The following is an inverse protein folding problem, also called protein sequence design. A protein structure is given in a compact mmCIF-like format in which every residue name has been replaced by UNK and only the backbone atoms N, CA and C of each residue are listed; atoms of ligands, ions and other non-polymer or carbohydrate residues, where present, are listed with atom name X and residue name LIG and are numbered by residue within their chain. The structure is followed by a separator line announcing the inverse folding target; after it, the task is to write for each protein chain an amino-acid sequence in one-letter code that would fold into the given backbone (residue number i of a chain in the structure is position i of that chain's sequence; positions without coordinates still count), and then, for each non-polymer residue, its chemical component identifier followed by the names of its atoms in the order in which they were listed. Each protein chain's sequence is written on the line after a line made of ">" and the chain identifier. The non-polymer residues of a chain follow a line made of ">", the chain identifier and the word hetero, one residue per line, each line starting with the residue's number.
data_IF_677351835947
#
_entry.id   IF_677351835947
#
_cell.length_a   1.000
_cell.length_b   1.000
_cell.length_c   1.000
_cell.angle_alpha   90.00
_cell.angle_beta   90.00
_cell.angle_gamma   90.00
#
_symmetry.space_group_name_H-M   'P 1'
#
loop_
_entity.id
_entity.type
_entity.pdbx_description
1 polymer ?
#
# COMPACT_ATOMS: atom_id res chain seq x y z
N UNK A 1 15.46 16.86 15.33
CA UNK A 1 14.32 16.28 15.20
C UNK A 1 13.32 16.75 14.39
N UNK A 2 13.33 17.64 13.42
CA UNK A 2 12.77 18.69 12.59
C UNK A 2 11.91 18.52 11.31
N UNK A 3 12.54 17.88 10.27
CA UNK A 3 12.44 17.47 9.22
C UNK A 3 11.16 16.76 8.21
N UNK A 4 10.19 16.29 9.69
CA UNK A 4 8.86 15.51 9.32
C UNK A 4 8.22 16.15 8.63
N UNK A 5 7.87 17.14 8.56
CA UNK A 5 7.16 18.34 8.33
C UNK A 5 6.94 18.52 6.68
N UNK A 6 7.68 19.15 5.81
CA UNK A 6 7.50 18.99 4.64
C UNK A 6 8.58 18.19 3.39
N UNK A 7 8.31 17.21 3.27
CA UNK A 7 8.28 16.32 2.37
C UNK A 7 7.38 16.56 1.11
N UNK A 8 8.17 17.59 -0.21
CA UNK A 8 7.51 17.90 -1.08
C UNK A 8 7.73 17.38 -2.84
N UNK A 9 7.13 17.32 -3.47
CA UNK A 9 7.75 16.94 -5.08
C UNK A 9 8.93 17.91 -5.44
N UNK A 10 8.86 19.13 -5.05
CA UNK A 10 9.84 20.23 -5.26
C UNK A 10 11.66 19.24 -5.03
N UNK A 11 11.56 18.55 -3.78
CA UNK A 11 12.26 17.95 -3.22
C UNK A 11 13.27 16.54 -4.34
N UNK A 12 12.58 16.34 -4.93
CA UNK A 12 13.00 14.73 -5.47
C UNK A 12 13.27 15.56 -7.02
N UNK A 13 14.10 14.16 -7.65
CA UNK A 13 14.43 14.20 -9.05
C UNK A 13 13.14 14.54 -9.85
N UNK A 14 13.83 14.74 -11.32
CA UNK A 14 14.89 15.97 -11.23
C UNK A 14 14.74 17.43 -10.44
N UNK A 15 13.74 18.02 -9.82
CA UNK A 15 13.00 19.57 -9.76
C UNK A 15 14.38 20.14 -8.48
N UNK A 16 14.74 18.58 -7.96
CA UNK A 16 16.07 19.03 -7.02
C UNK A 16 17.26 18.81 -7.18
N UNK A 17 18.22 19.04 -8.44
CA UNK A 17 19.34 18.11 -8.66
C UNK A 17 20.19 17.18 -7.42
N UNK A 18 19.84 18.12 -6.40
CA UNK A 18 20.81 17.47 -5.30
C UNK A 18 19.52 15.92 -4.32
N UNK A 19 18.60 16.30 -4.96
CA UNK A 19 17.12 15.80 -4.34
C UNK A 19 17.42 13.84 -4.36
N UNK A 20 19.05 13.21 -4.80
CA UNK A 20 18.68 12.12 -5.02
C UNK A 20 18.55 11.22 -3.53
N UNK A 21 19.05 11.35 -2.48
CA UNK A 21 18.47 10.85 -1.12
C UNK A 21 17.19 10.52 -1.24
N UNK A 22 16.26 12.19 -1.32
CA UNK A 22 15.09 12.12 -1.12
C UNK A 22 13.97 11.54 -1.92
N UNK A 23 14.71 11.52 -3.14
CA UNK A 23 14.12 10.61 -4.54
C UNK A 23 14.20 9.36 -3.99
N UNK A 24 15.43 8.47 -3.40
CA UNK A 24 15.67 7.38 -3.38
C UNK A 24 14.96 6.62 -1.55
N UNK A 25 14.73 7.54 -1.09
CA UNK A 25 13.86 7.27 0.32
C UNK A 25 12.39 7.09 0.33
N UNK A 26 12.01 8.07 -0.51
CA UNK A 26 11.04 8.30 -1.36
C UNK A 26 10.27 7.12 -1.88
N UNK A 27 11.30 6.19 -2.81
CA UNK A 27 11.13 5.13 -3.62
C UNK A 27 11.52 3.38 -3.19
N UNK A 28 12.10 4.12 -1.80
CA UNK A 28 12.38 2.34 -0.95
C UNK A 28 10.76 2.52 -0.40
N UNK A 29 10.25 3.25 -0.03
CA UNK A 29 8.98 3.54 1.04
C UNK A 29 7.64 2.95 0.11
N UNK A 30 7.67 3.43 -1.16
CA UNK A 30 6.86 2.81 -1.62
C UNK A 30 7.32 1.40 -2.45
N UNK A 31 8.60 0.75 -2.60
CA UNK A 31 8.97 -0.57 -2.70
C UNK A 31 8.64 -1.00 -1.50
N UNK A 32 8.41 -1.09 -0.35
CA UNK A 32 8.12 -1.50 0.93
C UNK A 32 6.71 -1.83 1.18
N UNK A 33 6.09 -0.57 0.70
CA UNK A 33 4.22 -1.12 0.95
C UNK A 33 4.52 -2.17 -0.31
N UNK A 34 4.80 -1.79 -1.79
CA UNK A 34 4.79 -2.66 -2.26
C UNK A 34 4.60 -3.90 -2.16
N UNK A 35 5.90 -4.14 -1.65
CA UNK A 35 6.25 -6.10 -0.99
C UNK A 35 5.93 -6.05 0.09
N UNK A 36 5.30 -5.24 0.85
CA UNK A 36 4.06 -5.89 1.93
C UNK A 36 2.79 -6.02 1.51
N UNK A 37 2.19 -5.53 0.34
CA UNK A 37 0.70 -5.47 -0.27
C UNK A 37 1.41 -7.02 -1.40
N UNK A 38 2.28 -7.41 -1.66
CA UNK A 38 2.58 -8.63 -2.36
C UNK A 38 2.65 -9.85 -1.59
N UNK A 39 3.43 -9.70 -0.09
CA UNK A 39 3.05 -10.48 0.81
C UNK A 39 1.84 -11.14 1.01
N UNK A 40 1.25 -9.87 1.77
CA UNK A 40 -0.37 -10.48 1.52
C UNK A 40 -1.19 -10.98 0.83
N UNK A 41 -0.74 -10.49 -0.73
CA UNK A 41 -2.00 -10.45 -1.27
C UNK A 41 -1.44 -12.11 -1.94
N UNK A 42 -0.63 -12.89 -1.50
CA UNK A 42 0.09 -14.20 -1.56
C UNK A 42 0.32 -15.30 -0.27
N UNK A 43 -0.11 -14.68 0.35
CA UNK A 43 -0.14 -15.51 1.70
C UNK A 43 -1.50 -16.57 1.86
N UNK A 44 -1.28 -17.63 1.55
CA UNK A 44 -2.07 -18.51 0.73
C UNK A 44 -2.31 -19.98 2.29
N UNK A 45 -1.84 -19.20 3.50
CA UNK A 45 -2.19 -19.96 4.88
C UNK A 45 -2.19 -21.87 5.15
N UNK A 46 -1.14 -21.85 4.95
CA UNK A 46 -0.11 -23.16 4.92
C UNK A 46 -0.25 -23.70 6.33
N UNK A 47 -1.23 -23.50 6.97
CA UNK A 47 -0.55 -24.16 8.60
C UNK A 47 0.00 -25.77 8.26
N UNK A 48 1.30 -25.39 8.38
CA UNK A 48 2.10 -26.73 8.84
C UNK A 48 2.13 -26.21 10.59
N UNK A 49 1.27 -26.82 11.13
CA UNK A 49 0.89 -27.01 12.96
C UNK A 49 1.60 -28.31 12.71
N UNK A 50 2.76 -28.22 13.22
CA UNK A 50 3.45 -29.08 14.49
C UNK A 50 2.59 -29.84 15.01
N UNK A 51 1.89 -31.56 14.61
CA UNK A 51 1.29 -32.87 14.81
C UNK A 51 -0.43 -32.29 15.29
N UNK A 52 -0.92 -33.68 14.49
CA UNK A 52 -2.05 -33.95 15.11
C UNK A 52 -3.42 -33.86 14.43
N UNK A 53 -3.92 -34.44 13.55
CA UNK A 53 -4.85 -35.21 13.22
C UNK A 53 -6.48 -33.81 13.34
N UNK A 54 -6.99 -33.44 12.07
CA UNK A 54 -8.13 -33.85 12.14
C UNK A 54 -9.27 -33.22 10.63
N UNK A 55 -9.66 -33.98 9.81
CA UNK A 55 -11.18 -33.19 9.00
C UNK A 55 -10.38 -32.09 8.09
N UNK A 56 -10.19 -31.71 7.07
CA UNK A 56 -11.26 -31.24 5.91
C UNK A 56 -11.55 -29.87 6.48
N UNK A 57 -10.90 -28.79 5.95
CA UNK A 57 -11.51 -27.45 5.59
C UNK A 57 -10.32 -26.99 4.75
N UNK A 58 -10.73 -27.22 3.25
CA UNK A 58 -9.43 -25.90 2.82
C UNK A 58 -9.45 -24.62 2.99
N UNK A 59 -9.10 -24.26 3.39
CA UNK A 59 -8.59 -22.88 3.62
C UNK A 59 -8.91 -21.80 2.57
N UNK A 60 -9.65 -20.97 1.23
CA UNK A 60 -9.61 -20.33 0.28
C UNK A 60 -8.55 -19.48 0.63
N UNK A 61 -8.03 -18.63 0.41
CA UNK A 61 -7.10 -17.40 0.39
C UNK A 61 -7.30 -16.89 1.93
N UNK A 62 -6.40 -17.11 2.79
CA UNK A 62 -6.76 -16.23 4.13
C UNK A 62 -6.58 -14.09 3.87
N UNK A 63 -6.25 -13.67 2.37
CA UNK A 63 -6.50 -13.02 2.65
C UNK A 63 -8.00 -12.33 2.09
N UNK A 64 -8.65 -11.55 1.84
CA UNK A 64 -9.67 -11.04 1.27
C UNK A 64 -9.19 -10.76 0.01
N UNK A 65 -9.82 -11.66 -1.12
CA UNK A 65 -9.93 -11.26 -2.45
C UNK A 65 -9.81 -9.72 -3.08
N UNK A 66 -11.02 -9.06 -2.21
CA UNK A 66 -11.59 -7.53 -2.25
C UNK A 66 -12.38 -7.52 -0.85
N UNK A 67 -12.26 -6.50 -0.75
CA UNK A 67 -13.18 -6.05 0.61
C UNK A 67 -14.15 -5.08 -0.51
N UNK A 68 -15.50 -5.47 -0.59
CA UNK A 68 -16.42 -4.90 -1.44
C UNK A 68 -16.75 -3.48 -0.66
N UNK A 69 -16.54 -2.34 -1.72
CA UNK A 69 -17.18 -1.17 -1.01
C UNK A 69 -18.45 -1.14 -2.23
N UNK A 70 -19.43 0.08 -1.86
CA UNK A 70 -20.39 0.53 -2.54
C UNK A 70 -19.85 1.97 -3.10
N UNK A 71 -19.97 2.51 -4.75
CA UNK A 71 -19.18 3.78 -4.79
C UNK A 71 -19.52 4.82 -4.00
N UNK A 72 -20.58 4.92 -3.52
CA UNK A 72 -20.34 6.53 -2.50
C UNK A 72 -19.41 5.78 -1.11
N UNK A 73 -19.96 4.66 -0.49
CA UNK A 73 -18.64 4.12 0.76
C UNK A 73 -17.01 4.48 0.03
N UNK A 74 -16.71 4.09 -1.31
CA UNK A 74 -15.69 4.21 -1.65
C UNK A 74 -15.10 5.64 -2.03
N UNK A 75 -15.89 6.33 -2.15
CA UNK A 75 -15.62 7.89 -2.12
C UNK A 75 -15.43 8.50 -1.11
N UNK A 76 -15.75 8.01 0.28
CA UNK A 76 -15.44 8.26 1.54
C UNK A 76 -13.62 8.07 2.11
N UNK A 77 -13.90 6.87 1.14
CA UNK A 77 -12.45 5.95 1.95
C UNK A 77 -11.24 6.25 0.80
N UNK A 78 -11.41 6.81 -0.65
CA UNK A 78 -10.63 7.08 -1.21
C UNK A 78 -10.60 9.14 -1.08
N UNK A 79 -9.75 10.04 -1.05
CA UNK A 79 -9.74 11.00 -1.88
C UNK A 79 -9.68 11.83 -3.21
N UNK A 80 -10.27 11.18 -4.18
CA UNK A 80 -9.98 11.40 -5.34
C UNK A 80 -10.17 12.56 -6.04
N UNK A 81 -10.47 14.23 -5.22
CA UNK A 81 -10.27 15.46 -5.51
C UNK A 81 -8.63 15.84 -6.07
N UNK A 82 -8.39 16.31 -6.88
CA UNK A 82 -7.32 17.32 -7.40
C UNK A 82 -7.16 18.13 -6.98
N UNK A 83 -6.85 18.25 -5.91
CA UNK A 83 -6.42 19.51 -5.30
C UNK A 83 -5.26 20.46 -5.89
N UNK A 84 -5.66 22.19 -6.03
CA UNK A 84 -4.66 22.86 -6.10
C UNK A 84 -3.43 23.42 -6.08
N UNK A 85 -3.18 22.52 -4.82
CA UNK A 85 -1.97 22.50 -3.74
C UNK A 85 -1.64 21.23 -3.80
N UNK A 86 -0.21 21.04 -3.91
CA UNK A 86 0.59 19.89 -3.69
C UNK A 86 0.36 19.31 -2.55
N UNK A 87 -0.01 18.02 -2.17
CA UNK A 87 0.54 17.19 -1.09
C UNK A 87 1.85 16.65 -0.68
N UNK A 88 2.53 16.56 0.47
CA UNK A 88 3.57 15.60 0.70
C UNK A 88 3.11 14.52 0.12
N UNK A 89 4.88 14.41 -0.29
CA UNK A 89 4.75 12.67 -0.66
C UNK A 89 4.54 11.57 0.08
N UNK A 90 4.89 11.94 1.90
CA UNK A 90 4.20 10.97 2.49
C UNK A 90 3.00 11.16 2.97
N UNK A 91 2.06 11.93 2.38
CA UNK A 91 0.51 11.45 1.88
C UNK A 91 0.15 10.74 0.77
N UNK A 92 0.94 10.82 -0.60
CA UNK A 92 1.17 10.00 -1.39
C UNK A 92 1.34 8.29 -0.92
N UNK A 93 2.13 8.35 -0.04
CA UNK A 93 2.63 6.90 -0.08
C UNK A 93 1.30 6.45 1.04
N UNK A 94 0.48 6.94 1.73
CA UNK A 94 -0.96 6.46 2.57
C UNK A 94 -1.57 6.29 1.33
N UNK A 95 -1.84 7.25 0.59
CA UNK A 95 -3.22 7.23 -0.84
C UNK A 95 -2.63 6.26 -1.43
N UNK A 96 -1.40 5.66 -1.88
CA UNK A 96 -1.03 3.83 -2.30
C UNK A 96 -1.60 3.28 -1.56
N UNK A 97 -0.89 2.80 -0.30
CA UNK A 97 -1.56 2.16 1.03
C UNK A 97 -3.42 2.01 0.72
N UNK A 98 -3.92 2.90 1.33
CA UNK A 98 -5.37 2.84 0.56
C UNK A 98 -5.82 2.27 -0.38
N UNK A 99 -5.37 2.57 -1.93
CA UNK A 99 -5.74 2.27 -2.86
C UNK A 99 -5.58 0.80 -2.93
N UNK A 100 -4.66 0.34 -2.75
CA UNK A 100 -3.94 -1.06 -2.78
C UNK A 100 -4.53 -2.15 -1.83
N UNK A 101 -5.39 -1.42 -0.68
CA UNK A 101 -5.59 -1.95 0.40
C UNK A 101 -6.89 -2.86 -0.15
N UNK A 102 -8.11 -1.81 -0.90
CA UNK A 102 -9.36 -1.83 -1.54
C UNK A 102 -9.26 -2.15 -2.66
N UNK A 103 -8.39 -2.57 -4.08
CA UNK A 103 -8.41 -3.21 -4.90
C UNK A 103 -8.60 -4.43 -5.19
N UNK A 104 -9.15 -4.84 -6.07
CA UNK A 104 -9.26 -6.21 -6.65
C UNK A 104 -7.28 -6.89 -6.55
N UNK A 105 -7.06 -7.82 -5.70
CA UNK A 105 -6.28 -9.25 -5.45
C UNK A 105 -6.29 -9.95 -6.41
N UNK A 106 -5.61 -9.78 -7.98
CA UNK A 106 -6.16 -10.24 -9.31
C UNK A 106 -4.86 -11.46 -8.99
N UNK A 107 -3.99 -11.37 -8.26
CA UNK A 107 -2.61 -12.45 -8.11
C UNK A 107 -3.33 -13.71 -8.13
N UNK A 108 -2.99 -14.71 -8.90
CA UNK A 108 -3.24 -16.11 -8.93
C UNK A 108 -2.84 -17.18 -7.62
#
# INVERSE_FOLDING_TARGET
>A
MLLTLRFLIAEILPHNDKGYEETKEFLLKLVDLLMEFIKESNDRGDGVGAKGEKKGKVNPRRGKILEFLHPEEMKEVLDLDVPEKARTLQQLINDCAVTLKHSVKTGE
#
